data_IF_147219912380
#
_entry.id   IF_147219912380
#
_cell.length_a   1.000
_cell.length_b   1.000
_cell.length_c   1.000
_cell.angle_alpha   90.00
_cell.angle_beta   90.00
_cell.angle_gamma   90.00
#
_symmetry.space_group_name_H-M   'P 1'
#
loop_
_entity.id
_entity.type
_entity.pdbx_description
1 polymer ?
#
# COMPACT_ATOMS: atom_id res chain seq x y z
N UNK A 1 -49.36 -9.66 23.08
CA UNK A 1 -49.40 -8.85 22.22
C UNK A 1 -48.28 -8.06 22.42
N UNK A 2 -47.05 -8.34 20.87
CA UNK A 2 -45.93 -7.30 20.74
C UNK A 2 -45.88 -5.87 20.84
N UNK A 3 -45.29 -4.83 21.47
CA UNK A 3 -45.26 -3.44 21.59
C UNK A 3 -45.09 -3.12 20.13
N UNK A 4 -45.67 -1.98 19.79
CA UNK A 4 -45.18 -1.42 18.88
C UNK A 4 -44.42 -0.84 18.78
N UNK A 5 -43.50 -0.82 17.46
CA UNK A 5 -42.28 -0.64 17.30
C UNK A 5 -42.35 1.12 17.48
N UNK A 6 -41.58 1.64 18.19
CA UNK A 6 -41.80 3.48 18.22
C UNK A 6 -41.05 3.44 16.99
N UNK A 7 -41.25 4.14 16.08
CA UNK A 7 -40.17 5.00 14.85
C UNK A 7 -40.16 5.82 15.58
N UNK A 8 -38.81 6.09 16.12
CA UNK A 8 -37.43 6.73 16.56
C UNK A 8 -37.52 7.62 15.40
N UNK A 9 -37.94 8.98 15.14
CA UNK A 9 -37.12 9.74 13.90
C UNK A 9 -35.74 9.68 14.14
N UNK A 10 -34.98 8.96 13.06
CA UNK A 10 -33.65 9.59 13.35
C UNK A 10 -33.35 10.64 12.64
N UNK A 11 -32.58 11.39 13.34
CA UNK A 11 -32.40 12.76 13.41
C UNK A 11 -30.75 12.84 12.05
N UNK A 12 -30.95 13.42 11.46
CA UNK A 12 -29.79 13.52 10.52
C UNK A 12 -28.64 13.98 10.66
N UNK A 13 -28.90 14.93 12.43
CA UNK A 13 -27.32 15.20 13.16
C UNK A 13 -26.98 13.87 14.02
N UNK A 14 -27.62 12.81 14.23
CA UNK A 14 -27.01 11.51 14.76
C UNK A 14 -26.08 10.94 13.97
N UNK A 15 -25.92 11.46 12.17
CA UNK A 15 -25.13 11.04 11.17
C UNK A 15 -23.55 11.86 11.72
N UNK A 16 -23.70 13.48 11.62
CA UNK A 16 -23.27 14.26 11.52
C UNK A 16 -21.32 13.81 12.22
N UNK A 17 -21.56 12.33 13.18
CA UNK A 17 -20.25 11.92 13.73
C UNK A 17 -20.21 10.80 13.52
N UNK A 18 -21.37 9.85 12.50
CA UNK A 18 -20.87 8.39 11.83
C UNK A 18 -19.69 8.28 11.17
N UNK A 19 -19.70 9.64 10.56
CA UNK A 19 -18.27 9.88 9.21
C UNK A 19 -16.94 9.23 10.00
N UNK A 20 -16.98 9.78 10.95
CA UNK A 20 -15.42 9.83 12.24
C UNK A 20 -15.66 8.39 12.23
N UNK A 21 -16.58 7.88 12.69
CA UNK A 21 -16.38 5.90 12.81
C UNK A 21 -16.07 5.30 11.58
N UNK A 22 -16.93 5.83 10.15
CA UNK A 22 -16.39 5.23 8.74
C UNK A 22 -14.62 5.30 8.66
N UNK A 23 -14.46 6.86 8.49
CA UNK A 23 -12.88 6.82 8.51
C UNK A 23 -11.99 6.52 9.78
N UNK A 24 -12.57 6.17 10.81
CA UNK A 24 -11.33 5.75 11.60
C UNK A 24 -11.16 4.00 11.71
N UNK A 25 -12.42 3.44 10.75
CA UNK A 25 -12.79 1.97 10.53
C UNK A 25 -11.88 1.41 9.12
N UNK A 26 -11.65 2.43 8.50
CA UNK A 26 -11.22 3.35 7.26
C UNK A 26 -9.92 2.86 7.58
N UNK A 27 -9.39 3.81 8.53
CA UNK A 27 -7.98 4.04 8.09
C UNK A 27 -7.32 2.90 9.51
N UNK A 28 -7.61 1.98 10.49
CA UNK A 28 -7.49 0.86 10.94
C UNK A 28 -7.21 -0.11 9.66
N UNK A 29 -8.22 -0.64 8.99
CA UNK A 29 -8.20 -1.55 8.14
C UNK A 29 -7.28 -1.55 7.14
N UNK A 30 -7.03 -0.57 6.44
CA UNK A 30 -6.01 -0.06 5.74
C UNK A 30 -4.29 -0.23 6.19
N UNK A 31 -4.22 0.48 7.02
CA UNK A 31 -2.91 0.27 8.41
C UNK A 31 -2.93 -1.21 8.76
N UNK A 32 -3.74 -1.63 9.20
CA UNK A 32 -3.43 -3.37 9.14
C UNK A 32 -3.18 -3.93 8.03
N UNK A 33 -3.69 -3.87 7.01
CA UNK A 33 -3.28 -4.59 5.76
C UNK A 33 -2.07 -3.98 5.52
N UNK A 34 -1.88 -2.66 5.36
CA UNK A 34 -0.67 -1.96 4.72
C UNK A 34 0.83 -3.31 5.75
N UNK A 35 0.39 -3.21 6.95
CA UNK A 35 1.10 -3.82 7.95
C UNK A 35 1.58 -5.12 7.67
N UNK A 36 0.67 -5.43 7.55
CA UNK A 36 0.57 -7.32 7.64
C UNK A 36 1.40 -7.72 6.03
N UNK A 37 0.97 -6.65 4.92
CA UNK A 37 1.88 -7.17 3.68
C UNK A 37 2.94 -6.68 3.93
N UNK A 38 3.42 -5.69 4.79
CA UNK A 38 4.93 -5.20 5.07
C UNK A 38 5.48 -5.85 5.81
N UNK A 39 4.88 -7.13 6.83
CA UNK A 39 5.71 -7.17 8.13
C UNK A 39 5.99 -6.57 9.14
N UNK A 40 5.23 -5.56 9.01
CA UNK A 40 5.77 -4.20 10.20
C UNK A 40 5.06 -4.61 11.99
N UNK A 41 5.94 -5.10 12.68
CA UNK A 41 5.84 -5.20 14.18
C UNK A 41 5.45 -4.18 14.92
N UNK A 42 6.36 -3.02 14.29
CA UNK A 42 6.60 -1.82 15.03
C UNK A 42 5.37 -0.76 14.94
N UNK A 43 5.37 -0.07 16.24
CA UNK A 43 4.32 1.12 15.78
C UNK A 43 4.57 2.39 14.16
N UNK A 44 4.01 2.46 13.80
CA UNK A 44 3.97 3.32 12.59
C UNK A 44 3.51 4.68 12.91
N UNK A 45 3.77 5.76 12.25
CA UNK A 45 3.48 6.73 11.96
C UNK A 45 3.12 7.29 10.38
N UNK A 46 1.87 7.49 10.72
CA UNK A 46 0.97 7.90 9.65
C UNK A 46 0.56 9.01 9.35
N UNK A 47 0.27 9.84 7.49
CA UNK A 47 -0.16 10.82 8.07
C UNK A 47 -1.22 11.10 6.90
N UNK A 48 -2.72 11.45 7.81
CA UNK A 48 -4.45 12.20 6.78
C UNK A 48 -4.07 12.96 6.21
N UNK A 49 -4.66 13.13 4.91
CA UNK A 49 -4.68 13.96 4.05
C UNK A 49 -6.30 14.28 3.51
N UNK A 50 -7.01 15.11 4.79
CA UNK A 50 -8.36 15.17 4.22
C UNK A 50 -9.00 15.71 3.10
N UNK A 51 -9.74 15.75 2.19
CA UNK A 51 -10.54 16.47 1.08
C UNK A 51 -11.13 17.46 1.62
N UNK A 52 -11.54 18.83 1.03
CA UNK A 52 -11.93 20.18 1.71
C UNK A 52 -12.79 19.86 2.72
N UNK A 53 -14.03 18.90 2.02
CA UNK A 53 -14.98 18.91 2.45
C UNK A 53 -15.19 18.10 3.96
N UNK A 54 -14.34 17.15 4.23
CA UNK A 54 -14.40 16.53 5.19
C UNK A 54 -13.69 16.99 6.49
N UNK A 55 -12.71 18.03 5.63
CA UNK A 55 -11.38 19.01 6.61
C UNK A 55 -12.34 20.36 7.22
N UNK A 56 -13.32 20.36 6.87
CA UNK A 56 -14.23 21.63 7.15
C UNK A 56 -15.11 21.21 8.44
N UNK A 57 -15.47 19.45 8.44
CA UNK A 57 -15.92 19.03 9.25
C UNK A 57 -15.68 18.41 9.80
N UNK A 58 -14.13 18.22 10.46
CA UNK A 58 -13.55 17.72 11.53
C UNK A 58 -13.90 18.46 12.37
N UNK A 59 -14.02 17.65 13.75
CA UNK A 59 -13.68 18.39 15.08
C UNK A 59 -12.51 17.74 15.74
N UNK A 60 -12.01 19.02 15.91
CA UNK A 60 -10.62 18.53 16.98
C UNK A 60 -10.70 17.80 18.15
N UNK A 61 -12.19 17.98 18.56
CA UNK A 61 -12.08 16.90 19.87
C UNK A 61 -11.96 15.43 19.75
N UNK A 62 -11.91 15.08 18.36
CA UNK A 62 -12.14 13.45 18.37
C UNK A 62 -10.42 12.85 18.30
N UNK A 63 -10.08 12.35 19.46
CA UNK A 63 -9.02 11.74 19.03
C UNK A 63 -8.70 10.39 18.54
N UNK A 64 -8.31 10.16 17.28
CA UNK A 64 -8.16 9.39 16.77
C UNK A 64 -7.41 8.20 16.80
N UNK A 65 -5.71 8.50 17.41
CA UNK A 65 -4.99 7.74 18.41
C UNK A 65 -5.21 7.48 19.35
N UNK A 66 -6.33 7.51 20.88
CA UNK A 66 -6.87 6.62 21.49
C UNK A 66 -7.11 4.73 20.89
N UNK A 67 -7.85 5.30 19.09
CA UNK A 67 -7.92 3.93 19.01
C UNK A 67 -7.05 3.84 17.78
N UNK A 68 -6.48 4.32 17.13
CA UNK A 68 -5.33 3.47 16.17
C UNK A 68 -3.99 2.99 16.60
N UNK A 69 -3.61 3.50 17.99
CA UNK A 69 -2.53 2.91 19.03
C UNK A 69 -3.09 1.75 19.17
N UNK A 70 -4.27 1.50 20.11
CA UNK A 70 -4.14 -0.04 20.49
C UNK A 70 -4.54 -1.12 19.09
N UNK A 71 -5.30 -0.74 18.31
CA UNK A 71 -6.09 -1.24 17.57
C UNK A 71 -5.42 -1.63 16.02
N UNK A 72 -4.08 -0.43 15.68
CA UNK A 72 -3.59 -0.60 14.38
C UNK A 72 -1.83 -1.09 14.77
N UNK A 73 -1.69 -0.25 16.32
CA UNK A 73 -0.35 0.00 16.23
C UNK A 73 0.02 1.32 15.10
N UNK A 74 -0.43 2.38 15.72
CA UNK A 74 0.08 3.41 14.61
C UNK A 74 -0.20 4.91 15.11
N UNK A 75 0.11 5.90 14.92
CA UNK A 75 -0.50 7.55 15.23
C UNK A 75 -0.25 7.96 13.49
N UNK A 76 -1.82 8.74 13.47
CA UNK A 76 -2.32 9.45 12.92
C UNK A 76 -1.67 11.25 13.09
N UNK A 77 -1.41 11.72 11.97
CA UNK A 77 -1.07 13.07 12.42
C UNK A 77 -1.77 13.74 10.67
N UNK A 78 -2.82 14.62 11.03
CA UNK A 78 -3.38 16.02 9.68
C UNK A 78 -1.90 16.60 9.19
N UNK A 79 -0.99 17.09 10.07
CA UNK A 79 -0.41 17.93 9.15
C UNK A 79 1.29 16.93 9.08
N UNK A 80 1.20 16.90 7.93
CA UNK A 80 2.94 16.57 7.32
C UNK A 80 3.93 17.67 7.85
N UNK A 81 4.91 17.15 8.09
CA UNK A 81 6.08 17.72 8.63
C UNK A 81 6.82 18.64 7.37
N UNK A 82 6.92 19.22 7.66
CA UNK A 82 7.99 20.43 6.60
C UNK A 82 9.31 19.58 6.62
N UNK A 83 9.60 18.61 6.11
CA UNK A 83 11.03 17.84 6.15
C UNK A 83 12.12 18.33 4.83
N UNK A 84 12.90 18.50 5.10
CA UNK A 84 13.92 19.29 3.67
C UNK A 84 14.41 18.11 2.97
N UNK A 85 14.37 16.66 3.43
CA UNK A 85 14.41 15.71 2.95
C UNK A 85 13.11 15.19 1.83
N UNK A 86 13.42 14.36 0.59
CA UNK A 86 12.06 14.11 -0.29
C UNK A 86 12.00 12.80 0.58
N UNK A 87 11.05 12.85 1.60
CA UNK A 87 10.57 11.06 2.64
C UNK A 87 9.53 10.30 1.18
N UNK A 88 10.01 9.35 1.37
CA UNK A 88 8.67 8.32 0.49
C UNK A 88 7.45 8.12 1.09
N UNK A 89 6.51 8.32 0.69
CA UNK A 89 5.52 7.76 0.79
C UNK A 89 4.72 6.56 0.36
N UNK A 90 3.80 5.67 0.96
CA UNK A 90 2.88 5.01 0.70
C UNK A 90 1.65 5.55 0.69
N UNK A 91 0.88 5.72 -0.59
CA UNK A 91 -0.06 6.68 -0.89
C UNK A 91 -1.22 5.60 -0.55
N UNK A 92 -2.59 5.77 0.12
CA UNK A 92 -3.50 5.13 0.16
C UNK A 92 -5.07 5.97 0.15
N UNK A 93 -5.46 5.82 -1.13
CA UNK A 93 -6.52 6.17 -0.96
C UNK A 93 -7.81 6.11 -0.29
N UNK A 94 -8.42 6.82 0.77
CA UNK A 94 -9.32 6.73 1.31
C UNK A 94 -10.54 7.17 0.93
N UNK A 95 -11.11 7.05 -0.44
CA UNK A 95 -12.84 7.81 -0.73
C UNK A 95 -13.83 6.84 -0.05
N UNK A 96 -14.84 8.32 1.02
CA UNK A 96 -14.67 9.96 0.21
C UNK A 96 -13.67 10.71 0.67
N UNK A 97 -12.69 10.13 1.88
CA UNK A 97 -12.71 10.88 3.13
C UNK A 97 -10.81 11.81 2.58
N UNK A 98 -10.14 11.11 2.10
CA UNK A 98 -9.41 11.68 1.48
C UNK A 98 -7.78 10.90 1.29
N UNK A 99 -6.74 11.07 1.68
CA UNK A 99 -5.57 10.38 1.33
C UNK A 99 -5.03 9.70 2.80
N UNK A 100 -4.29 8.39 2.63
CA UNK A 100 -3.37 7.67 3.96
C UNK A 100 -2.57 7.87 3.54
N UNK A 101 -1.25 8.72 3.56
CA UNK A 101 0.31 8.48 3.20
C UNK A 101 0.86 7.65 4.67
N UNK A 102 1.85 6.82 4.06
CA UNK A 102 2.51 6.12 5.43
C UNK A 102 3.64 6.01 5.31
N UNK A 103 5.01 6.53 6.23
CA UNK A 103 6.30 6.74 6.03
C UNK A 103 7.13 5.35 5.45
N UNK A 104 7.50 5.48 4.24
CA UNK A 104 8.44 4.58 3.82
C UNK A 104 9.67 4.50 4.76
N UNK A 105 9.78 3.12 5.61
CA UNK A 105 11.24 2.97 6.06
C UNK A 105 12.53 2.59 4.78
N UNK A 106 13.55 3.17 5.07
CA UNK A 106 14.38 2.22 4.20
C UNK A 106 14.78 1.03 3.79
N UNK A 107 14.35 0.36 4.76
CA UNK A 107 14.28 -0.98 5.41
C UNK A 107 13.24 -1.82 4.53
N UNK A 108 12.03 -1.23 3.84
CA UNK A 108 11.17 -1.51 3.53
C UNK A 108 11.23 -1.55 1.80
N UNK A 109 12.16 -0.62 1.63
CA UNK A 109 12.95 -0.44 0.45
C UNK A 109 13.58 -1.16 -0.03
N UNK A 110 14.45 -1.75 0.45
CA UNK A 110 15.42 -2.97 0.20
C UNK A 110 14.70 -3.82 0.20
N UNK A 111 13.45 -4.40 1.16
CA UNK A 111 12.99 -5.43 0.94
C UNK A 111 12.32 -5.91 -0.18
N UNK A 112 11.63 -4.83 -0.95
CA UNK A 112 10.51 -4.79 -2.07
C UNK A 112 11.47 -4.57 -3.35
N UNK A 113 12.79 -3.95 -3.30
CA UNK A 113 13.62 -4.39 -4.25
C UNK A 113 14.06 -5.71 -4.29
N UNK A 114 14.51 -5.98 -2.94
CA UNK A 114 14.73 -7.34 -3.16
C UNK A 114 14.06 -8.27 -3.77
N UNK A 115 12.50 -8.29 -3.32
CA UNK A 115 11.62 -8.76 -3.92
C UNK A 115 11.17 -9.00 -5.01
N UNK A 116 11.51 -7.31 -5.83
CA UNK A 116 11.25 -7.64 -7.09
C UNK A 116 12.37 -8.13 -7.96
N UNK A 117 13.42 -8.11 -7.13
CA UNK A 117 15.28 -8.92 -7.89
C UNK A 117 14.39 -10.32 -8.16
N UNK A 118 14.20 -10.89 -6.97
CA UNK A 118 13.90 -12.17 -6.82
C UNK A 118 12.55 -12.54 -7.73
N UNK A 119 11.57 -11.94 -7.99
CA UNK A 119 10.73 -12.23 -8.87
C UNK A 119 11.60 -11.90 -10.48
N UNK A 120 12.10 -10.94 -10.95
CA UNK A 120 12.38 -10.80 -12.04
C UNK A 120 13.80 -12.13 -12.52
N UNK A 121 14.50 -12.39 -11.12
CA UNK A 121 15.50 -13.37 -11.38
C UNK A 121 15.00 -14.86 -11.67
N UNK A 122 13.68 -15.30 -10.86
CA UNK A 122 12.46 -16.51 -11.32
C UNK A 122 12.02 -16.06 -12.65
N UNK A 123 11.94 -14.94 -12.99
CA UNK A 123 11.46 -15.35 -14.62
C UNK A 123 12.46 -15.63 -15.76
N UNK A 124 13.73 -14.54 -15.58
CA UNK A 124 14.82 -15.05 -16.10
C UNK A 124 15.33 -16.27 -16.20
N UNK A 125 15.18 -17.11 -15.30
CA UNK A 125 15.77 -18.47 -14.89
C UNK A 125 14.27 -19.32 -15.83
N UNK A 126 13.18 -19.16 -15.52
CA UNK A 126 12.39 -19.68 -16.49
C UNK A 126 12.44 -19.64 -18.12
N UNK A 127 12.25 -18.36 -18.60
CA UNK A 127 12.67 -17.84 -20.19
C UNK A 127 14.19 -18.44 -20.58
N UNK A 128 14.95 -18.72 -19.71
CA UNK A 128 16.09 -19.14 -20.14
C UNK A 128 16.11 -20.88 -19.94
N UNK A 129 15.72 -21.49 -19.03
CA UNK A 129 15.28 -22.56 -18.88
C UNK A 129 14.64 -23.28 -20.28
N UNK A 130 13.55 -22.80 -20.91
CA UNK A 130 12.75 -22.81 -21.98
C UNK A 130 13.41 -22.48 -23.37
N UNK A 131 14.41 -21.88 -23.56
CA UNK A 131 15.33 -21.13 -24.85
C UNK A 131 16.63 -22.47 -24.45
N UNK A 132 16.93 -22.96 -23.39
CA UNK A 132 17.83 -24.01 -23.54
C UNK A 132 17.56 -25.18 -23.83
N UNK A 133 15.75 -25.35 -23.67
CA UNK A 133 15.46 -27.15 -23.91
C UNK A 133 15.56 -26.68 -25.54
N UNK A 134 16.19 -27.59 -26.16
CA UNK A 134 16.41 -27.51 -27.55
C UNK A 134 14.81 -28.31 -28.51
N UNK A 135 13.98 -29.06 -27.57
CA UNK A 135 12.69 -30.02 -27.95
C UNK A 135 11.89 -28.44 -27.98
N UNK A 136 11.87 -27.36 -27.27
CA UNK A 136 11.11 -26.41 -27.27
C UNK A 136 11.22 -25.70 -28.10
N UNK A 137 13.34 -25.07 -28.47
CA UNK A 137 13.50 -23.99 -29.76
C UNK A 137 12.99 -25.04 -31.15
N UNK A 138 13.21 -26.16 -31.38
CA UNK A 138 12.59 -26.51 -32.03
C UNK A 138 11.29 -27.01 -32.79
N UNK A 139 10.30 -27.32 -31.61
CA UNK A 139 8.84 -27.73 -31.86
C UNK A 139 7.91 -26.74 -31.79
N UNK A 140 8.33 -25.20 -30.72
CA UNK A 140 7.38 -24.44 -30.61
C UNK A 140 7.48 -23.46 -31.52
N UNK A 141 6.01 -22.66 -31.86
CA UNK A 141 6.31 -21.77 -33.21
C UNK A 141 6.83 -20.78 -32.94
N UNK A 142 7.56 -19.82 -34.14
CA UNK A 142 8.54 -19.26 -34.09
C UNK A 142 8.40 -17.81 -33.29
N UNK A 143 7.50 -17.22 -33.41
CA UNK A 143 6.26 -16.17 -32.24
C UNK A 143 6.78 -16.65 -31.02
N UNK A 144 6.80 -17.85 -30.66
CA UNK A 144 6.70 -18.01 -29.11
C UNK A 144 7.56 -18.10 -28.69
N UNK A 145 8.96 -19.03 -29.33
CA UNK A 145 10.35 -18.61 -29.15
C UNK A 145 10.91 -17.27 -29.57
N UNK A 146 10.28 -16.38 -29.63
CA UNK A 146 10.99 -14.79 -29.85
C UNK A 146 10.52 -14.05 -28.85
N UNK A 147 9.05 -14.65 -28.39
CA UNK A 147 8.57 -13.83 -27.16
C UNK A 147 9.11 -14.15 -26.02
N UNK A 148 9.90 -15.29 -25.60
CA UNK A 148 10.41 -15.80 -24.72
C UNK A 148 12.12 -15.42 -24.96
N UNK A 149 12.71 -15.24 -26.04
CA UNK A 149 13.76 -14.34 -26.41
C UNK A 149 13.58 -12.72 -25.75
N UNK A 150 12.74 -12.02 -25.92
CA UNK A 150 12.00 -10.88 -25.46
C UNK A 150 12.02 -10.82 -24.19
N UNK A 151 11.37 -11.59 -23.77
CA UNK A 151 11.17 -12.05 -22.01
C UNK A 151 12.32 -11.76 -21.15
N UNK A 152 13.75 -12.89 -21.68
CA UNK A 152 15.02 -13.23 -21.20
C UNK A 152 15.40 -11.62 -20.99
N UNK A 153 15.85 -10.92 -22.44
CA UNK A 153 16.14 -9.63 -21.92
C UNK A 153 15.46 -8.65 -21.78
N UNK A 154 14.04 -8.44 -21.62
CA UNK A 154 13.55 -7.64 -20.49
C UNK A 154 14.00 -8.08 -19.21
N UNK A 155 14.06 -9.08 -18.84
CA UNK A 155 14.12 -9.25 -17.12
C UNK A 155 15.39 -9.38 -17.14
N UNK A 156 16.37 -9.60 -17.86
CA UNK A 156 17.90 -8.97 -17.44
C UNK A 156 18.19 -7.55 -17.19
N UNK A 157 17.57 -6.78 -18.30
CA UNK A 157 17.57 -5.46 -17.82
C UNK A 157 17.04 -4.91 -16.66
N UNK A 158 15.58 -5.33 -16.50
CA UNK A 158 15.02 -4.97 -15.60
C UNK A 158 16.11 -5.59 -13.84
N UNK A 159 16.19 -6.68 -13.80
CA UNK A 159 17.08 -6.99 -12.92
C UNK A 159 18.43 -5.94 -12.80
N UNK A 160 18.83 -5.16 -13.86
CA UNK A 160 20.27 -4.28 -13.70
C UNK A 160 20.14 -3.26 -13.11
N UNK A 161 18.98 -3.05 -13.27
CA UNK A 161 17.82 -1.49 -13.14
C UNK A 161 17.98 -1.91 -11.81
N UNK A 162 17.26 -3.01 -10.68
CA UNK A 162 16.99 -2.83 -9.60
C UNK A 162 18.52 -2.99 -9.01
N UNK A 163 19.36 -4.10 -9.30
CA UNK A 163 20.36 -4.01 -8.32
C UNK A 163 21.34 -2.66 -8.47
N UNK A 164 21.23 -1.89 -9.40
CA UNK A 164 21.69 -0.51 -9.50
C UNK A 164 20.98 0.37 -8.45
N UNK A 165 19.88 0.23 -8.07
CA UNK A 165 19.12 0.93 -7.49
C UNK A 165 19.70 0.56 -5.68
N UNK A 166 19.68 -0.84 -5.64
CA UNK A 166 20.14 -1.43 -4.20
C UNK A 166 21.43 -0.93 -4.16
N UNK A 167 22.33 -0.57 -4.99
CA UNK A 167 23.68 -0.05 -4.74
C UNK A 167 24.13 1.61 -4.54
N UNK A 168 23.16 2.25 -5.00
CA UNK A 168 23.10 3.61 -5.01
C UNK A 168 22.51 3.89 -4.12
N UNK A 169 22.16 2.91 -3.19
CA UNK A 169 21.44 2.93 -1.64
C UNK A 169 22.10 2.50 -0.43
N UNK A 170 23.10 1.83 -0.43
CA UNK A 170 23.57 1.75 0.54
C UNK A 170 24.37 2.87 0.99
#
# INVERSE_FOLDING_TARGET
MPAPLENKKIDLRDFEKTWMVDFLLLLIKNIRSFRQKQDIKNQVEVYGELTQEWKEKMDDSFDFNQFLIPLAKSKINFNLPETKEKELFYIIDLKPFGILKIRRQKTDLKKELQEKLSYFQAEYERAQSLLNNEKFVKKAPADLVEKEKKKLVYFAEQKKKVLEQLEQKK
#
